data_IF_157573367729
#
_entry.id   IF_157573367729
#
_cell.length_a   1.000
_cell.length_b   1.000
_cell.length_c   1.000
_cell.angle_alpha   90.00
_cell.angle_beta   90.00
_cell.angle_gamma   90.00
#
_symmetry.space_group_name_H-M   'P 1'
#
loop_
_entity.id
_entity.type
_entity.pdbx_description
1 polymer ?
#
# COMPACT_ATOMS: atom_id res chain seq x y z
N UNK A 1 33.72 -44.13 5.01
CA UNK A 1 33.87 -42.74 6.47
C UNK A 1 32.57 -41.94 5.90
N UNK A 2 31.85 -41.99 7.44
CA UNK A 2 30.14 -41.21 7.27
C UNK A 2 30.82 -39.50 7.05
N UNK A 3 29.91 -38.99 6.11
CA UNK A 3 29.51 -37.56 7.14
C UNK A 3 27.53 -37.25 6.30
N UNK A 4 27.15 -37.35 7.23
CA UNK A 4 25.68 -37.48 6.62
C UNK A 4 25.22 -36.38 7.50
N UNK A 5 25.06 -34.97 7.19
CA UNK A 5 24.28 -33.64 7.74
C UNK A 5 22.53 -34.07 7.56
N UNK A 6 22.00 -34.10 8.79
CA UNK A 6 20.63 -34.18 8.98
C UNK A 6 19.89 -32.52 8.65
N UNK A 7 18.78 -32.59 7.90
CA UNK A 7 17.84 -31.74 7.97
C UNK A 7 17.48 -31.05 9.24
N UNK A 8 17.25 -30.11 9.75
CA UNK A 8 16.57 -29.44 10.70
C UNK A 8 15.41 -29.24 10.63
N UNK A 9 14.34 -29.98 10.70
CA UNK A 9 12.47 -29.52 10.34
C UNK A 9 12.81 -29.12 11.66
N UNK A 10 12.53 -27.88 12.08
CA UNK A 10 12.18 -27.66 13.16
C UNK A 10 10.17 -27.50 13.02
N UNK A 11 9.63 -28.59 13.55
CA UNK A 11 8.43 -29.09 13.85
C UNK A 11 7.51 -27.22 14.48
N UNK A 12 7.17 -26.58 14.57
CA UNK A 12 6.39 -25.64 15.14
C UNK A 12 5.26 -26.55 15.47
N UNK A 13 5.27 -27.42 16.48
CA UNK A 13 3.58 -28.08 17.16
C UNK A 13 3.24 -26.91 17.40
N UNK A 14 1.99 -26.53 16.47
CA UNK A 14 0.64 -26.10 16.76
C UNK A 14 -0.62 -27.30 17.54
N UNK A 15 -0.87 -26.60 18.50
CA UNK A 15 -1.70 -27.66 19.54
C UNK A 15 -3.07 -27.39 19.24
N UNK A 16 -4.04 -27.96 18.75
CA UNK A 16 -5.32 -27.95 17.81
C UNK A 16 -5.94 -27.38 19.19
N UNK A 17 -6.25 -26.08 18.67
CA UNK A 17 -7.00 -25.04 19.57
C UNK A 17 -8.77 -25.67 19.18
N UNK A 18 -9.13 -26.29 19.70
CA UNK A 18 -10.64 -26.65 19.70
C UNK A 18 -11.33 -25.62 19.38
N UNK A 19 -12.41 -25.83 17.90
CA UNK A 19 -13.76 -25.63 17.65
C UNK A 19 -13.76 -23.74 17.45
N UNK A 20 -13.10 -23.44 16.49
CA UNK A 20 -13.81 -22.34 15.47
C UNK A 20 -14.45 -22.83 14.25
N UNK A 21 -15.27 -23.36 14.20
CA UNK A 21 -16.05 -23.37 12.73
C UNK A 21 -15.36 -22.48 11.48
N UNK A 22 -14.90 -22.73 11.16
CA UNK A 22 -14.46 -21.67 9.74
C UNK A 22 -15.84 -20.98 9.42
N UNK A 23 -16.11 -19.98 9.27
CA UNK A 23 -17.80 -19.40 8.75
C UNK A 23 -17.70 -18.98 7.51
N UNK A 24 -18.20 -19.86 7.36
CA UNK A 24 -18.27 -20.44 5.74
C UNK A 24 -18.23 -18.77 4.78
N UNK A 25 -19.07 -18.04 5.14
CA UNK A 25 -18.99 -16.90 4.42
C UNK A 25 -18.37 -15.73 5.58
N UNK A 26 -17.65 -14.65 5.22
CA UNK A 26 -17.24 -13.73 5.92
C UNK A 26 -18.99 -13.00 6.28
N UNK A 27 -18.95 -12.69 8.18
CA UNK A 27 -19.99 -11.69 8.47
C UNK A 27 -20.22 -10.56 8.12
N UNK A 28 -19.34 -10.19 7.15
CA UNK A 28 -19.47 -8.63 7.57
C UNK A 28 -19.62 -7.45 7.89
N UNK A 29 -19.18 -7.91 9.53
CA UNK A 29 -19.96 -7.30 10.82
C UNK A 29 -19.52 -5.64 11.09
N UNK A 30 -17.88 -5.18 10.20
CA UNK A 30 -17.64 -3.80 10.45
C UNK A 30 -18.09 -2.85 9.74
N UNK A 31 -17.86 -1.81 10.52
CA UNK A 31 -19.44 -0.38 9.87
C UNK A 31 -18.63 0.10 8.78
N UNK A 32 -19.50 0.34 8.16
CA UNK A 32 -19.35 0.83 6.37
C UNK A 32 -17.94 2.29 5.95
N UNK A 33 -16.94 2.02 5.44
CA UNK A 33 -15.75 2.69 5.10
C UNK A 33 -14.71 2.63 6.40
N UNK A 34 -15.52 1.54 7.20
CA UNK A 34 -14.10 1.81 8.45
C UNK A 34 -12.54 0.42 8.03
N UNK A 35 -13.11 -0.12 7.10
CA UNK A 35 -12.28 -1.00 6.16
C UNK A 35 -11.24 -0.20 5.27
N UNK A 36 -11.22 1.17 5.53
CA UNK A 36 -10.68 1.91 4.55
C UNK A 36 -10.73 1.63 3.25
N UNK A 37 -10.08 2.24 2.05
CA UNK A 37 -9.88 1.94 0.62
C UNK A 37 -8.89 0.46 0.96
N UNK A 38 -8.72 0.16 -0.37
CA UNK A 38 -7.04 -0.78 -0.83
C UNK A 38 -6.02 0.30 -1.48
N UNK A 39 -4.77 1.03 -0.61
CA UNK A 39 -3.53 1.51 -1.41
C UNK A 39 -3.36 1.11 -2.97
N UNK A 40 -2.60 2.23 -3.56
CA UNK A 40 -2.26 1.26 -4.79
C UNK A 40 -1.07 0.07 -4.70
N UNK A 41 -0.69 0.40 -3.27
CA UNK A 41 0.46 -0.86 -3.14
C UNK A 41 -0.26 -2.32 -2.40
N UNK A 42 -1.06 -2.40 -2.81
CA UNK A 42 -2.56 -3.36 -2.00
C UNK A 42 -2.74 -3.69 -0.54
N UNK A 43 -1.94 -2.77 0.56
CA UNK A 43 -2.57 -2.96 1.87
C UNK A 43 -4.04 -1.65 2.14
N UNK A 44 -4.51 -2.18 3.05
CA UNK A 44 -5.86 -1.39 3.49
C UNK A 44 -5.11 -0.39 4.07
N UNK A 45 -5.83 1.18 3.67
CA UNK A 45 -5.81 2.05 3.88
C UNK A 45 -6.66 3.39 3.32
N UNK A 46 -5.93 4.85 2.66
CA UNK A 46 -6.07 5.52 2.34
C UNK A 46 -6.00 5.18 0.47
N UNK A 47 -5.68 5.51 -0.79
CA UNK A 47 -5.43 5.55 -1.86
C UNK A 47 -3.49 5.41 -2.04
N UNK A 48 -2.79 5.90 -1.31
CA UNK A 48 -1.46 5.87 -1.04
C UNK A 48 -0.57 5.66 -0.23
N UNK A 49 -1.69 5.74 1.19
CA UNK A 49 -1.32 6.10 2.66
C UNK A 49 -1.54 4.24 3.33
N UNK A 50 -1.12 3.73 4.18
CA UNK A 50 -1.29 2.47 4.81
C UNK A 50 -1.87 3.18 6.14
N UNK A 51 -3.23 2.24 6.17
CA UNK A 51 -3.84 3.08 7.94
C UNK A 51 -3.21 1.79 8.28
N UNK A 52 -4.17 1.76 10.10
CA UNK A 52 -4.28 0.87 10.81
C UNK A 52 -5.21 -0.10 10.94
N UNK A 53 -6.18 0.36 10.13
CA UNK A 53 -7.42 -0.30 10.32
C UNK A 53 -6.82 -1.24 9.16
N UNK A 54 -7.66 -2.48 9.62
CA UNK A 54 -7.56 -4.22 8.75
C UNK A 54 -8.68 -4.02 7.83
N UNK A 55 -8.12 -4.35 6.72
CA UNK A 55 -9.17 -4.37 5.09
C UNK A 55 -10.28 -5.63 5.32
N UNK A 56 -11.10 -5.49 4.64
CA UNK A 56 -12.26 -6.65 4.80
C UNK A 56 -13.25 -6.07 5.84
N UNK A 57 -14.82 -6.66 5.55
CA UNK A 57 -15.14 -6.43 6.41
C UNK A 57 -15.83 -7.54 7.06
N UNK A 58 -14.60 -8.51 7.58
CA UNK A 58 -15.08 -9.37 8.70
C UNK A 58 -14.96 -8.41 10.04
N UNK A 59 -15.56 -8.97 11.30
CA UNK A 59 -15.21 -8.99 12.44
C UNK A 59 -14.24 -9.28 13.44
N UNK A 60 -14.08 -9.26 14.62
CA UNK A 60 -13.13 -10.16 15.56
C UNK A 60 -12.90 -11.34 15.09
N UNK A 61 -14.06 -12.48 14.73
CA UNK A 61 -14.64 -13.62 15.03
C UNK A 61 -14.60 -14.14 13.53
N UNK A 62 -14.26 -13.23 12.51
CA UNK A 62 -14.59 -13.59 10.98
C UNK A 62 -13.39 -13.14 10.48
N UNK A 63 -13.26 -13.49 8.92
CA UNK A 63 -12.21 -12.84 8.16
C UNK A 63 -13.26 -11.54 7.04
N UNK A 64 -12.66 -11.36 6.40
CA UNK A 64 -12.79 -10.61 5.12
C UNK A 64 -11.91 -10.39 4.19
N UNK A 65 -12.27 -10.23 2.81
CA UNK A 65 -11.27 -10.35 1.33
C UNK A 65 -11.89 -9.30 0.84
N UNK A 66 -10.97 -8.54 -0.38
CA UNK A 66 -11.02 -7.99 -1.35
C UNK A 66 -9.49 -8.00 -2.45
N UNK A 67 -10.56 -7.60 -3.51
CA UNK A 67 -9.93 -7.50 -4.47
C UNK A 67 -9.78 -5.79 -4.63
N UNK A 68 -8.83 -5.23 -5.46
CA UNK A 68 -9.00 -4.46 -6.30
C UNK A 68 -8.16 -3.87 -7.44
N UNK A 69 -8.53 -2.68 -8.19
CA UNK A 69 -7.79 -2.23 -9.46
C UNK A 69 -7.73 -1.18 -9.36
N UNK A 70 -6.59 -0.78 -9.32
CA UNK A 70 -6.22 0.96 -9.30
C UNK A 70 -5.74 1.40 -10.81
N UNK A 71 -5.92 2.45 -10.95
CA UNK A 71 -5.34 3.09 -12.32
C UNK A 71 -5.37 4.78 -12.16
N UNK A 72 -3.45 4.63 -12.28
CA UNK A 72 -3.60 6.50 -12.30
C UNK A 72 -2.68 6.98 -13.85
N UNK A 73 -3.49 7.47 -14.16
CA UNK A 73 -2.78 8.36 -15.53
C UNK A 73 -2.57 9.89 -15.36
N UNK A 74 -1.09 10.63 -15.59
CA UNK A 74 -0.27 11.38 -15.56
C UNK A 74 0.14 12.14 -16.84
N UNK A 75 0.42 12.70 -16.98
CA UNK A 75 1.04 13.61 -18.75
C UNK A 75 1.66 12.29 -19.37
N UNK A 76 2.90 11.94 -18.58
CA UNK A 76 3.90 11.26 -19.46
C UNK A 76 4.05 9.52 -19.02
N UNK A 77 3.37 9.39 -17.82
CA UNK A 77 2.87 8.15 -17.33
C UNK A 77 1.87 7.28 -16.81
N UNK A 78 1.95 5.90 -16.43
CA UNK A 78 0.32 5.34 -16.34
C UNK A 78 1.08 4.37 -15.51
N UNK A 79 0.27 4.52 -14.39
CA UNK A 79 0.68 2.92 -13.38
C UNK A 79 -1.24 2.54 -12.72
N UNK A 80 -0.71 1.14 -13.16
CA UNK A 80 -1.72 0.42 -12.97
C UNK A 80 -1.47 -1.06 -12.07
N UNK A 81 -2.62 -1.11 -10.89
CA UNK A 81 -2.41 -1.75 -10.05
C UNK A 81 -3.23 -2.82 -9.32
N UNK A 82 -2.96 -4.06 -9.24
CA UNK A 82 -4.22 -4.80 -9.32
C UNK A 82 -4.04 -5.86 -7.93
N UNK A 83 -4.55 -6.59 -6.88
CA UNK A 83 -4.22 -7.33 -6.33
C UNK A 83 -5.49 -7.49 -5.04
N UNK A 84 -4.81 -8.42 -4.19
CA UNK A 84 -5.91 -8.64 -2.75
C UNK A 84 -5.40 -8.48 -1.49
N UNK A 85 -6.18 -8.11 -0.65
CA UNK A 85 -5.61 -8.18 0.70
C UNK A 85 -7.18 -8.78 1.21
N UNK A 86 -6.78 -9.43 2.61
CA UNK A 86 -7.44 -10.78 3.33
C UNK A 86 -7.45 -10.26 4.77
N UNK A 87 -8.32 -9.51 5.48
CA UNK A 87 -8.23 -9.59 6.62
C UNK A 87 -8.74 -10.54 7.34
N UNK A 88 -7.68 -11.15 8.75
CA UNK A 88 -8.41 -11.92 9.59
C UNK A 88 -8.51 -11.72 11.33
N UNK A 89 -9.53 -11.83 11.41
CA UNK A 89 -10.29 -11.48 13.38
C UNK A 89 -9.59 -10.20 13.55
N UNK A 90 -10.41 -8.88 11.99
CA UNK A 90 -9.77 -7.75 12.54
C UNK A 90 -8.48 -7.69 13.28
N UNK A 91 -7.23 -8.22 13.14
CA UNK A 91 -6.30 -8.14 13.20
C UNK A 91 -4.85 -8.32 13.11
N UNK A 92 -4.90 -9.09 12.08
CA UNK A 92 -3.89 -9.79 10.76
C UNK A 92 -4.56 -9.25 9.56
N UNK A 93 -3.64 -8.94 8.58
CA UNK A 93 -3.54 -8.06 7.12
C UNK A 93 -2.55 -9.10 6.33
N UNK A 94 -3.22 -9.94 5.47
CA UNK A 94 -1.99 -10.33 4.43
C UNK A 94 -2.43 -9.73 2.86
N UNK A 95 -1.75 -9.15 2.38
CA UNK A 95 -1.83 -8.52 0.93
C UNK A 95 -0.74 -8.75 0.09
N UNK A 96 -1.32 -8.77 -1.71
CA UNK A 96 -0.63 -8.79 -2.99
C UNK A 96 -1.29 -8.01 -3.75
N UNK A 97 -0.41 -7.05 -4.19
CA UNK A 97 -0.45 -6.08 -5.54
C UNK A 97 0.42 -6.45 -6.60
N UNK A 98 0.53 -6.46 -8.31
CA UNK A 98 0.87 -6.52 -8.79
C UNK A 98 1.13 -5.05 -9.17
N UNK A 99 2.13 -4.28 -9.55
CA UNK A 99 1.98 -2.53 -10.51
C UNK A 99 2.53 -3.28 -11.71
N UNK A 100 2.53 -2.21 -12.77
CA UNK A 100 2.62 -2.04 -13.77
C UNK A 100 2.82 -0.59 -13.85
N UNK A 101 3.90 -0.10 -14.21
CA UNK A 101 4.49 1.74 -14.70
C UNK A 101 4.53 1.38 -16.25
N UNK A 102 4.01 2.10 -16.96
CA UNK A 102 4.19 2.81 -18.32
C UNK A 102 4.31 4.04 -18.30
N UNK A 103 5.12 4.49 -19.82
CA UNK A 103 5.40 5.61 -20.03
C UNK A 103 4.53 5.59 -21.36
N UNK A 104 4.09 7.28 -21.24
CA UNK A 104 3.43 7.44 -22.46
C UNK A 104 3.72 7.87 -23.57
N UNK A 105 5.20 9.04 -23.54
CA UNK A 105 5.15 9.68 -24.83
C UNK A 105 6.85 9.65 -24.71
N UNK A 106 7.46 9.38 -25.86
CA UNK A 106 8.49 9.69 -26.57
C UNK A 106 9.27 10.38 -25.41
N UNK A 107 10.94 10.06 -24.82
CA UNK A 107 11.44 8.84 -25.43
C UNK A 107 11.02 7.85 -24.51
N UNK A 108 10.34 7.46 -23.74
CA UNK A 108 9.88 6.65 -22.74
C UNK A 108 8.01 6.40 -23.35
N UNK A 109 7.69 6.11 -24.34
CA UNK A 109 6.36 5.26 -24.64
C UNK A 109 6.40 3.83 -24.73
N UNK A 110 8.12 3.41 -24.73
CA UNK A 110 8.05 2.06 -24.35
C UNK A 110 8.59 1.03 -23.68
N UNK A 111 8.50 2.64 -22.03
CA UNK A 111 9.06 1.86 -20.71
C UNK A 111 7.83 1.24 -20.18
N UNK A 112 8.25 0.59 -19.82
CA UNK A 112 7.53 -0.63 -18.99
C UNK A 112 8.46 -1.20 -17.87
N UNK A 113 7.54 -0.83 -16.69
CA UNK A 113 8.18 -1.73 -15.19
C UNK A 113 7.02 -2.51 -14.78
N UNK A 114 7.21 -3.77 -14.32
CA UNK A 114 6.29 -4.65 -13.57
C UNK A 114 7.35 -4.61 -12.09
N UNK A 115 6.33 -4.60 -10.90
CA UNK A 115 6.51 -5.09 -9.30
C UNK A 115 5.81 -5.85 -8.58
N UNK A 116 5.84 -6.61 -7.80
CA UNK A 116 5.17 -7.54 -6.90
C UNK A 116 5.64 -6.97 -5.23
N UNK A 117 4.42 -6.90 -4.87
CA UNK A 117 4.02 -6.43 -3.32
C UNK A 117 3.52 -7.72 -2.77
N UNK A 118 3.87 -7.86 -1.36
CA UNK A 118 3.50 -8.78 -0.16
C UNK A 118 3.33 -8.06 0.63
N UNK A 119 1.92 -7.75 1.10
CA UNK A 119 2.12 -7.27 2.35
C UNK A 119 2.00 -8.32 3.35
N UNK A 120 2.02 -7.71 4.57
CA UNK A 120 1.53 -7.77 6.15
C UNK A 120 1.10 -7.30 6.87
N UNK A 121 0.53 -7.07 7.79
CA UNK A 121 0.06 -6.09 8.52
C UNK A 121 -0.86 -6.70 9.96
N UNK A 122 -0.31 -6.06 11.34
CA UNK A 122 -0.74 -6.60 12.14
C UNK A 122 -1.78 -5.49 13.22
N UNK A 123 -2.56 -5.52 13.44
CA UNK A 123 -3.23 -4.59 14.39
C UNK A 123 -2.58 -5.08 15.99
N UNK A 124 -1.81 -3.93 16.90
CA UNK A 124 -0.97 -4.35 17.74
C UNK A 124 -1.83 -3.55 19.19
N UNK A 125 -1.99 -2.53 18.83
CA UNK A 125 -3.31 -1.46 20.24
C UNK A 125 -4.35 -1.08 19.45
N UNK A 126 -5.22 -0.67 20.51
CA UNK A 126 -6.59 0.15 20.57
C UNK A 126 -7.40 -0.41 19.16
N UNK A 127 -8.78 0.28 19.04
CA UNK A 127 -9.64 0.58 18.50
C UNK A 127 -9.97 1.34 17.87
N UNK A 128 -10.02 1.57 16.78
CA UNK A 128 -10.47 2.94 15.77
C UNK A 128 -11.72 3.35 16.27
N UNK A 129 -12.72 2.35 16.02
CA UNK A 129 -14.15 2.72 16.08
C UNK A 129 -14.63 2.52 17.26
N UNK A 130 -14.29 1.61 18.30
CA UNK A 130 -14.88 1.13 19.66
C UNK A 130 -14.53 1.98 20.99
N UNK A 131 -13.29 2.51 20.88
CA UNK A 131 -12.72 3.14 21.80
C UNK A 131 -12.67 4.82 21.36
N UNK A 132 -14.35 5.38 21.70
CA UNK A 132 -14.52 6.37 21.14
C UNK A 132 -14.30 7.37 22.60
N UNK A 133 -14.18 6.81 24.13
CA UNK A 133 -14.13 7.34 25.20
C UNK A 133 -12.41 7.91 25.28
N UNK A 134 -11.81 7.13 24.66
CA UNK A 134 -9.97 7.14 24.75
C UNK A 134 -9.41 7.65 23.62
N UNK A 135 -8.42 8.65 24.15
CA UNK A 135 -7.56 9.34 22.90
C UNK A 135 -6.41 8.60 22.23
N UNK A 136 -6.15 7.02 22.96
CA UNK A 136 -5.96 6.01 21.88
C UNK A 136 -6.20 5.89 20.49
N UNK A 137 -5.39 6.15 20.38
CA UNK A 137 -5.54 5.66 18.39
C UNK A 137 -5.43 4.08 18.50
N UNK A 138 -5.95 3.19 16.97
CA UNK A 138 -5.41 2.24 16.64
C UNK A 138 -4.30 2.37 16.50
N UNK A 139 -3.59 1.26 16.53
CA UNK A 139 -1.97 1.58 16.09
C UNK A 139 -1.82 -0.63 15.51
N UNK A 140 -1.29 -0.57 14.15
CA UNK A 140 -0.73 -1.32 13.51
C UNK A 140 0.49 -1.62 12.76
N UNK A 141 1.56 -2.21 13.22
CA UNK A 141 2.63 -2.81 12.56
C UNK A 141 2.48 -3.56 11.08
N UNK A 142 3.41 -3.16 10.21
CA UNK A 142 3.54 -3.60 8.88
C UNK A 142 4.62 -3.89 8.04
N UNK A 143 4.50 -4.77 7.28
CA UNK A 143 6.08 -4.98 6.40
C UNK A 143 5.20 -5.32 5.48
N UNK A 144 6.35 -4.73 4.39
CA UNK A 144 6.21 -4.69 2.89
C UNK A 144 6.95 -5.65 1.90
N UNK A 145 7.23 -6.76 1.37
CA UNK A 145 8.20 -7.11 0.66
C UNK A 145 7.85 -6.54 -0.87
N UNK A 146 9.08 -5.77 -1.11
CA UNK A 146 8.74 -5.52 -2.92
C UNK A 146 9.85 -5.70 -4.20
N UNK A 147 9.17 -6.71 -4.93
CA UNK A 147 10.33 -7.26 -6.18
C UNK A 147 9.96 -6.35 -7.82
N UNK A 148 10.66 -5.56 -7.91
CA UNK A 148 10.83 -5.20 -8.87
C UNK A 148 11.23 -6.15 -10.70
N UNK A 149 10.06 -6.59 -11.56
CA UNK A 149 10.85 -7.40 -12.46
C UNK A 149 11.45 -7.03 -13.78
N UNK A 150 12.21 -5.93 -13.42
CA UNK A 150 13.05 -5.38 -14.80
C UNK A 150 12.29 -4.41 -14.96
N UNK A 151 13.22 -3.76 -16.33
CA UNK A 151 12.78 -2.76 -16.74
C UNK A 151 12.93 -3.21 -18.61
N UNK A 152 11.97 -2.25 -19.31
CA UNK A 152 11.56 -2.87 -20.59
C UNK A 152 11.30 -1.58 -21.37
N UNK A 153 11.64 -1.70 -22.81
CA UNK A 153 11.53 -0.34 -23.70
C UNK A 153 12.37 0.63 -23.85
N UNK A 154 13.81 0.31 -22.79
CA UNK A 154 14.63 1.26 -22.31
C UNK A 154 16.09 0.46 -23.04
N UNK A 155 15.87 -0.44 -23.69
CA UNK A 155 17.37 -1.68 -24.11
C UNK A 155 17.96 -0.71 -25.22
N UNK A 156 17.03 -0.20 -25.88
CA UNK A 156 18.34 0.93 -27.18
C UNK A 156 19.10 1.62 -26.01
N UNK A 157 18.63 2.02 -24.80
CA UNK A 157 19.84 3.08 -24.14
C UNK A 157 20.16 2.28 -23.07
N UNK A 158 20.28 0.72 -23.40
CA UNK A 158 21.22 -0.48 -22.12
C UNK A 158 20.38 -0.71 -21.23
N UNK A 159 19.50 -0.11 -20.76
CA UNK A 159 18.52 -0.20 -19.44
C UNK A 159 17.60 -1.37 -19.86
N UNK A 160 17.74 -2.08 -18.65
CA UNK A 160 17.48 -4.05 -18.47
C UNK A 160 16.92 -3.79 -17.47
N UNK A 161 17.51 -3.32 -16.39
CA UNK A 161 17.17 -3.76 -14.79
C UNK A 161 17.20 -2.04 -14.39
N UNK A 162 16.83 -2.03 -12.82
CA UNK A 162 16.89 -0.89 -12.55
C UNK A 162 18.70 -0.51 -11.77
N UNK A 163 18.98 -1.18 -11.33
CA UNK A 163 20.98 -1.07 -10.99
C UNK A 163 21.05 -0.38 -12.28
N UNK A 164 20.88 -0.19 -13.39
CA UNK A 164 21.29 0.53 -14.56
C UNK A 164 20.99 2.21 -14.22
N UNK A 165 19.87 2.27 -14.37
CA UNK A 165 19.34 3.16 -13.74
C UNK A 165 19.84 3.78 -11.81
N UNK A 166 20.97 3.37 -11.40
CA UNK A 166 21.49 4.00 -10.04
C UNK A 166 21.30 3.22 -8.71
N UNK A 167 19.98 2.51 -9.02
CA UNK A 167 19.29 1.35 -7.74
C UNK A 167 20.44 0.47 -7.06
N UNK A 168 20.71 0.42 -6.27
CA UNK A 168 21.32 -0.63 -5.23
C UNK A 168 20.97 -2.27 -5.66
N UNK A 169 19.45 -2.69 -5.37
CA UNK A 169 18.90 -3.29 -5.75
C UNK A 169 17.32 -3.28 -6.37
N UNK A 170 17.09 -4.49 -6.49
CA UNK A 170 15.99 -4.69 -7.38
C UNK A 170 14.30 -5.31 -6.56
N UNK A 171 14.78 -5.51 -5.26
CA UNK A 171 13.75 -5.75 -4.80
C UNK A 171 13.99 -4.77 -2.75
N UNK A 172 13.34 -4.78 -1.90
CA UNK A 172 13.41 -4.38 -0.64
C UNK A 172 11.97 -4.36 0.49
N UNK A 173 12.63 -4.17 1.54
CA UNK A 173 11.62 -3.91 2.26
C UNK A 173 11.39 -3.12 2.94
N UNK A 174 9.87 -2.53 3.07
CA UNK A 174 9.58 -1.77 4.07
C UNK A 174 8.52 -1.93 5.16
N UNK A 175 9.03 -0.78 6.27
CA UNK A 175 8.47 -1.50 7.43
C UNK A 175 7.82 -0.22 8.01
N UNK A 176 6.62 -0.29 8.58
CA UNK A 176 5.82 0.80 9.28
C UNK A 176 4.85 0.63 10.35
N UNK A 177 4.77 1.61 10.95
CA UNK A 177 3.99 1.51 12.16
C UNK A 177 2.65 2.77 11.73
N UNK A 178 1.42 2.62 11.50
CA UNK A 178 0.60 3.54 11.12
C UNK A 178 -0.69 3.40 12.58
N UNK A 179 -0.83 4.66 12.58
CA UNK A 179 -1.67 5.18 13.92
C UNK A 179 -3.05 6.21 13.60
N UNK A 180 -4.39 5.39 13.34
CA UNK A 180 -5.37 5.73 12.75
C UNK A 180 -6.55 6.08 13.70
N UNK A 181 -7.07 7.15 13.52
CA UNK A 181 -8.15 7.41 15.13
C UNK A 181 -9.32 7.60 14.35
N UNK A 182 -10.45 7.18 14.70
CA UNK A 182 -11.74 7.69 13.65
C UNK A 182 -12.64 8.38 15.19
N UNK A 183 -12.79 10.19 14.84
CA UNK A 183 -13.58 10.64 15.56
C UNK A 183 -15.03 10.41 15.28
N UNK A 184 -16.10 9.91 15.29
CA UNK A 184 -17.46 9.55 14.86
C UNK A 184 -18.43 10.99 15.24
N UNK A 185 -18.36 11.29 16.18
CA UNK A 185 -19.29 12.81 16.46
C UNK A 185 -18.64 13.70 15.37
N UNK A 186 -17.40 13.90 15.08
CA UNK A 186 -16.73 14.92 13.81
C UNK A 186 -17.08 13.97 12.28
N UNK A 187 -17.21 12.92 11.90
CA UNK A 187 -16.99 12.15 11.18
C UNK A 187 -15.60 12.05 10.20
N UNK A 188 -14.67 12.33 10.87
CA UNK A 188 -13.54 12.59 10.73
C UNK A 188 -12.32 11.58 11.17
N UNK A 189 -11.83 11.07 10.14
CA UNK A 189 -10.09 9.71 10.38
C UNK A 189 -9.34 11.26 9.97
N UNK A 190 -8.64 10.51 10.79
CA UNK A 190 -7.06 11.57 11.12
C UNK A 190 -6.14 9.90 11.13
N UNK A 191 -5.16 9.88 10.64
CA UNK A 191 -3.93 9.04 10.52
C UNK A 191 -2.49 9.54 10.19
N UNK A 192 -1.43 8.93 10.82
CA UNK A 192 -0.77 9.05 10.75
C UNK A 192 0.65 7.95 10.87
N UNK A 193 1.51 7.46 9.52
CA UNK A 193 1.94 6.40 9.24
C UNK A 193 3.83 6.45 9.19
N UNK A 194 4.77 6.05 10.01
CA UNK A 194 6.04 6.31 9.54
C UNK A 194 6.38 4.93 9.44
N UNK A 195 7.67 5.33 8.33
CA UNK A 195 7.76 3.76 7.63
C UNK A 195 9.55 3.97 7.53
N UNK A 196 9.78 2.99 7.64
CA UNK A 196 11.07 2.62 7.06
C UNK A 196 11.88 2.19 6.07
N UNK A 197 12.16 2.73 4.97
CA UNK A 197 12.30 2.52 3.52
C UNK A 197 13.35 2.83 2.84
N UNK A 198 13.52 2.00 2.11
CA UNK A 198 15.20 2.26 0.89
C UNK A 198 14.50 2.54 -0.46
N UNK A 199 12.96 2.75 -1.16
CA UNK A 199 12.33 2.18 -2.05
C UNK A 199 12.53 3.72 -2.51
N UNK A 200 12.70 3.56 -4.33
CA UNK A 200 12.30 4.60 -4.98
C UNK A 200 11.20 4.55 -5.92
N UNK A 201 10.53 5.80 -5.85
CA UNK A 201 9.62 5.78 -6.03
C UNK A 201 8.16 4.77 -5.80
N UNK A 202 8.08 4.22 -4.80
CA UNK A 202 7.42 3.07 -3.92
C UNK A 202 8.33 1.68 -4.76
N UNK A 203 9.03 1.75 -5.32
CA UNK A 203 10.30 0.42 -5.50
C UNK A 203 10.38 0.55 -6.88
N UNK A 204 9.55 1.19 -7.59
CA UNK A 204 9.31 1.15 -9.02
C UNK A 204 10.96 1.35 -9.62
N UNK A 205 11.63 2.07 -8.93
CA UNK A 205 13.03 2.54 -9.57
C UNK A 205 13.60 1.70 -8.72
N UNK A 206 13.13 0.68 -8.18
CA UNK A 206 14.77 0.09 -7.33
C UNK A 206 14.83 0.43 -5.59
N UNK A 207 15.59 -0.17 -5.23
CA UNK A 207 15.74 0.15 -3.80
C UNK A 207 17.41 0.67 -3.81
N UNK A 208 17.31 1.35 -2.55
CA UNK A 208 18.82 2.32 -2.31
C UNK A 208 19.28 3.02 -3.43
N UNK A 209 20.63 3.44 -3.46
CA UNK A 209 20.80 4.16 -4.64
C UNK A 209 22.51 4.67 -4.31
N UNK A 210 22.61 5.27 -5.97
CA UNK A 210 23.95 5.91 -6.02
C UNK A 210 24.28 7.64 -5.32
N UNK A 211 23.22 7.89 -4.56
CA UNK A 211 22.93 9.19 -3.68
C UNK A 211 23.10 8.67 -2.16
N UNK A 212 22.16 7.19 -1.82
CA UNK A 212 22.25 7.07 -0.36
C UNK A 212 21.46 5.83 -0.20
N UNK A 213 21.98 4.62 0.43
CA UNK A 213 21.54 3.08 0.76
C UNK A 213 21.10 2.75 1.65
N UNK A 214 20.74 3.94 2.46
CA UNK A 214 20.45 3.64 4.12
C UNK A 214 18.98 3.66 4.22
N UNK A 215 18.91 3.07 5.08
CA UNK A 215 17.22 2.97 5.42
C UNK A 215 16.90 4.10 5.89
N UNK A 216 15.75 5.08 5.48
CA UNK A 216 15.21 6.21 5.69
C UNK A 216 13.70 5.94 6.58
N UNK A 217 13.69 6.43 7.46
CA UNK A 217 12.53 7.34 8.18
C UNK A 217 11.57 7.94 7.37
N UNK A 218 9.80 7.67 7.07
CA UNK A 218 9.30 8.56 6.02
C UNK A 218 8.09 8.81 6.35
N UNK A 219 7.86 9.94 7.32
CA UNK A 219 6.19 10.43 7.47
C UNK A 219 5.29 10.12 6.70
N UNK A 220 3.78 9.60 6.68
CA UNK A 220 2.96 9.76 5.38
C UNK A 220 1.91 10.21 6.51
N UNK A 221 0.72 11.42 5.85
CA UNK A 221 -0.14 11.75 6.77
C UNK A 221 -1.62 11.49 6.03
N UNK A 222 -2.35 11.55 6.57
CA UNK A 222 -4.02 11.27 5.54
C UNK A 222 -5.33 11.98 6.77
N UNK A 223 -5.75 12.13 6.09
CA UNK A 223 -7.41 13.00 6.48
C UNK A 223 -8.45 12.17 5.92
N UNK A 224 -9.57 12.00 7.05
CA UNK A 224 -10.75 11.80 5.55
C UNK A 224 -12.01 12.09 6.41
N UNK A 225 -13.04 12.68 6.07
CA UNK A 225 -13.89 13.34 6.18
C UNK A 225 -15.35 12.72 5.51
N UNK A 226 -16.36 12.17 6.43
CA UNK A 226 -17.30 11.17 5.94
C UNK A 226 -18.65 12.41 5.66
N UNK A 227 -18.78 12.81 4.54
CA UNK A 227 -20.11 13.50 4.36
C UNK A 227 -20.86 13.42 4.57
N UNK A 228 -21.37 12.03 4.14
CA UNK A 228 -22.28 10.97 4.22
C UNK A 228 -21.47 9.55 4.80
N UNK A 229 -22.31 9.06 5.36
CA UNK A 229 -22.43 7.77 5.67
C UNK A 229 -22.19 6.50 4.30
N UNK A 230 -22.00 7.06 3.47
CA UNK A 230 -21.22 6.50 2.03
C UNK A 230 -20.18 7.41 1.59
N UNK A 231 -20.07 8.97 1.50
CA UNK A 231 -18.91 9.10 0.82
C UNK A 231 -17.95 9.90 1.92
N UNK A 232 -16.74 9.75 1.44
CA UNK A 232 -15.37 10.43 2.05
C UNK A 232 -15.23 11.54 1.07
N UNK A 233 -14.69 12.41 1.35
CA UNK A 233 -13.63 13.59 1.37
C UNK A 233 -12.31 13.46 1.95
N UNK A 234 -11.37 12.67 1.35
CA UNK A 234 -9.89 13.12 1.93
C UNK A 234 -8.83 13.93 1.07
N UNK A 235 -7.61 13.81 1.76
CA UNK A 235 -6.35 14.33 1.51
C UNK A 235 -5.25 13.27 2.42
N UNK A 236 -4.33 12.79 1.25
CA UNK A 236 -2.74 12.26 1.57
C UNK A 236 -1.40 12.96 1.70
N UNK A 237 -0.79 12.56 2.61
CA UNK A 237 0.52 13.22 1.88
C UNK A 237 1.51 12.12 2.43
N UNK A 238 2.51 11.68 1.41
CA UNK A 238 3.27 10.59 1.67
C UNK A 238 5.10 11.07 1.18
N UNK A 239 5.89 11.11 2.33
CA UNK A 239 7.15 11.75 1.73
C UNK A 239 7.95 10.13 0.95
N UNK A 240 8.99 10.52 0.68
CA UNK A 240 9.83 9.23 -0.03
C UNK A 240 11.24 9.69 -0.04
N UNK A 241 12.15 8.89 0.36
CA UNK A 241 13.71 8.62 0.07
C UNK A 241 14.15 9.43 -1.35
N UNK A 242 15.41 9.90 -1.20
CA UNK A 242 15.94 10.50 -2.17
C UNK A 242 17.30 10.10 -2.52
N UNK A 243 16.98 8.55 -3.15
CA UNK A 243 18.23 7.84 -2.74
C UNK A 243 19.18 7.91 -4.10
N UNK A 244 18.45 8.02 -5.42
CA UNK A 244 18.92 8.44 -6.64
C UNK A 244 19.16 9.64 -7.41
N UNK A 245 20.58 9.32 -8.13
CA UNK A 245 20.67 10.83 -9.15
C UNK A 245 19.57 11.42 -9.95
N UNK A 246 19.03 10.04 -10.47
CA UNK A 246 17.82 10.11 -11.54
C UNK A 246 16.38 10.28 -10.83
N UNK A 247 16.33 10.98 -9.62
CA UNK A 247 14.94 10.97 -8.94
C UNK A 247 15.15 12.16 -8.66
N UNK A 248 13.91 13.46 -8.20
CA UNK A 248 14.14 14.80 -7.62
C UNK A 248 13.08 14.70 -6.60
N UNK A 249 11.98 14.46 -6.46
CA UNK A 249 10.86 14.27 -6.27
C UNK A 249 10.95 13.55 -4.38
N UNK A 250 10.06 14.18 -3.62
CA UNK A 250 10.53 13.93 -2.43
C UNK A 250 9.25 13.41 -1.78
N UNK A 251 7.84 14.06 -2.47
CA UNK A 251 6.61 13.67 -1.92
C UNK A 251 5.80 13.44 -2.95
N UNK A 252 4.75 12.40 -2.18
CA UNK A 252 3.23 12.88 -3.02
C UNK A 252 2.23 13.07 -2.52
N UNK A 253 1.09 13.59 -2.88
CA UNK A 253 0.10 14.48 -2.10
C UNK A 253 -1.37 14.02 -3.21
N UNK A 254 -2.24 13.72 -2.43
CA UNK A 254 -3.56 13.32 -3.57
C UNK A 254 -4.61 14.11 -2.22
N UNK A 255 -5.53 14.51 -3.28
CA UNK A 255 -7.50 14.81 -3.03
C UNK A 255 -8.21 13.51 -3.17
N UNK A 256 -9.01 12.65 -2.14
CA UNK A 256 -9.46 12.17 -2.67
C UNK A 256 -10.86 11.39 -2.87
N UNK A 257 -12.13 11.49 -3.49
CA UNK A 257 -13.18 11.34 -2.99
C UNK A 257 -13.37 9.30 -2.67
N UNK A 258 -14.02 9.30 -1.69
CA UNK A 258 -14.50 7.64 -1.66
C UNK A 258 -15.66 7.43 -1.26
N UNK A 259 -16.35 6.67 -2.25
CA UNK A 259 -17.97 6.31 -2.17
C UNK A 259 -18.22 4.78 -2.01
N UNK A 260 -18.51 4.23 -0.79
CA UNK A 260 -19.05 3.16 -0.41
C UNK A 260 -21.08 3.02 -0.66
N UNK A 261 -21.02 2.55 -1.84
CA UNK A 261 -22.47 2.00 -2.38
C UNK A 261 -23.52 0.78 -1.07
N UNK A 262 -22.22 0.01 -0.79
CA UNK A 262 -22.22 -1.24 -0.17
C UNK A 262 -20.75 -1.44 0.72
N UNK A 263 -21.05 -2.55 1.48
CA UNK A 263 -19.72 -3.15 2.24
C UNK A 263 -19.26 -4.06 1.11
N UNK A 264 -19.38 -4.47 0.02
CA UNK A 264 -18.93 -5.71 -0.94
C UNK A 264 -18.20 -4.55 -2.26
N UNK A 265 -18.65 -2.90 -2.44
CA UNK A 265 -18.18 -2.25 -3.58
C UNK A 265 -17.42 -0.94 -2.75
N UNK A 266 -16.61 -0.51 -3.16
CA UNK A 266 -15.90 0.90 -3.32
C UNK A 266 -15.14 1.51 -4.21
N UNK A 267 -15.78 2.87 -4.30
CA UNK A 267 -14.97 2.96 -5.61
C UNK A 267 -14.36 4.51 -4.87
N UNK A 268 -13.39 4.79 -5.67
CA UNK A 268 -12.62 5.57 -4.81
C UNK A 268 -11.76 6.53 -6.12
N UNK A 269 -11.86 7.74 -6.68
CA UNK A 269 -11.10 8.59 -7.21
C UNK A 269 -10.41 9.79 -6.69
N UNK A 270 -9.17 9.68 -6.81
CA UNK A 270 -8.35 11.41 -6.76
C UNK A 270 -7.57 11.83 -7.61
N UNK A 271 -6.83 12.90 -7.57
CA UNK A 271 -6.08 13.75 -8.08
C UNK A 271 -4.93 13.89 -7.28
N UNK A 272 -3.71 12.96 -7.92
CA UNK A 272 -2.49 13.11 -7.41
C UNK A 272 -1.82 14.18 -7.86
N UNK A 273 -1.06 14.30 -6.96
CA UNK A 273 0.08 14.96 -7.33
C UNK A 273 1.59 14.00 -7.16
N UNK A 274 2.05 13.71 -7.79
CA UNK A 274 3.39 12.68 -7.79
C UNK A 274 4.68 13.80 -8.15
N UNK A 275 4.48 14.53 -8.80
CA UNK A 275 6.22 15.79 -8.82
C UNK A 275 7.11 14.75 -9.93
N UNK A 276 8.34 15.05 -10.06
CA UNK A 276 8.99 14.58 -10.76
C UNK A 276 9.12 13.01 -10.47
N UNK A 277 8.99 12.02 -11.64
CA UNK A 277 9.36 10.94 -11.64
C UNK A 277 10.74 10.32 -12.27
N UNK A 278 11.39 10.87 -12.85
CA UNK A 278 12.69 10.60 -13.63
C UNK A 278 13.35 11.58 -13.95
N UNK A 279 14.77 11.90 -13.95
CA UNK A 279 15.49 12.68 -14.89
C UNK A 279 14.90 12.81 -15.96
N UNK A 280 14.73 11.64 -17.33
CA UNK A 280 14.56 11.63 -18.62
C UNK A 280 13.29 12.42 -18.89
N UNK A 281 12.63 12.81 -17.65
CA UNK A 281 11.49 13.76 -17.97
C UNK A 281 11.11 14.34 -16.70
N UNK A 282 11.81 15.60 -16.32
CA UNK A 282 11.85 16.23 -15.14
C UNK A 282 10.51 17.34 -15.11
N UNK A 283 9.47 16.71 -15.91
CA UNK A 283 7.76 17.35 -15.57
C UNK A 283 7.71 16.64 -14.40
N UNK A 284 6.86 17.83 -13.59
CA UNK A 284 5.96 17.41 -12.80
C UNK A 284 4.79 16.54 -12.81
N UNK A 285 4.65 15.33 -12.54
CA UNK A 285 3.71 14.38 -12.82
C UNK A 285 2.46 14.91 -12.11
N UNK A 286 1.34 14.95 -12.71
CA UNK A 286 0.12 14.93 -11.97
C UNK A 286 -1.37 14.38 -12.79
N UNK A 287 -2.39 13.64 -11.90
CA UNK A 287 -3.28 13.17 -12.44
C UNK A 287 -4.36 12.58 -11.84
N UNK A 288 -5.34 12.19 -12.27
CA UNK A 288 -6.54 10.91 -12.05
C UNK A 288 -5.77 10.05 -11.96
N UNK A 289 -6.06 9.27 -10.78
CA UNK A 289 -6.49 8.68 -10.03
C UNK A 289 -7.84 7.64 -9.63
N UNK A 290 -8.08 6.40 -9.96
CA UNK A 290 -9.16 5.47 -10.17
C UNK A 290 -8.97 4.24 -9.56
N UNK A 291 -9.78 3.66 -8.50
CA UNK A 291 -10.22 2.71 -8.04
C UNK A 291 -11.04 2.06 -7.63
N UNK A 292 -11.14 1.21 -8.27
CA UNK A 292 -12.47 -0.54 -7.74
C UNK A 292 -11.88 -1.37 -6.63
N UNK A 293 -12.64 -1.54 -5.74
CA UNK A 293 -12.98 -2.36 -4.83
C UNK A 293 -13.80 -3.71 -4.54
N UNK A 294 -13.44 -4.52 -4.59
CA UNK A 294 -14.54 -5.49 -4.43
C UNK A 294 -14.23 -6.28 -3.34
N UNK A 295 -15.15 -6.51 -2.21
CA UNK A 295 -14.96 -6.88 -1.10
C UNK A 295 -16.29 -8.82 -0.54
N UNK A 296 -15.51 -9.14 -0.53
CA UNK A 296 -16.25 -10.52 0.33
C UNK A 296 -16.25 -11.06 1.61
#
# INVERSE_FOLDING_TARGET
MKKIIPALMAALAVSPFAGAYAQSSPDMGKLLATGGVIQVEGAGGGGITPWALISGYGSRDSWGANAHYTYINTQDYKLGSYGVAIGIADRLEVSFANQEFKGSLAPLDKLNIKQDIVGLKLKVLGDAVYEQDSWVPQVAIGLMYKKNKGVRGLEALGVTNVRQLGAKDDHGYDYYVSATKIYLEQSLLLNATLRATRANQMGILGFGGDRNDDTRLMPEFSAAYLITRKVALGAEYRRKPHNLGVDNEKAYYDAFVAWFPTRNVSVTAAYAELGDITIFNPKKQHGLYLSLQAGF
#
